data_IF_516072991670
#
_entry.id   IF_516072991670
#
_cell.length_a   1.000
_cell.length_b   1.000
_cell.length_c   1.000
_cell.angle_alpha   90.00
_cell.angle_beta   90.00
_cell.angle_gamma   90.00
#
_symmetry.space_group_name_H-M   'P 1'
#
loop_
_entity.id
_entity.type
_entity.pdbx_description
1 polymer ?
#
# COMPACT_ATOMS: atom_id res chain seq x y z
N UNK A 1 19.11 2.36 4.70
CA UNK A 1 19.09 2.79 3.27
C UNK A 1 17.40 2.32 3.17
N UNK A 2 16.62 3.56 3.30
CA UNK A 2 15.44 3.20 3.81
C UNK A 2 14.56 3.99 2.69
N UNK A 3 14.79 3.52 1.74
CA UNK A 3 14.08 3.93 0.06
C UNK A 3 13.22 3.20 0.20
N UNK A 4 12.49 1.73 0.44
CA UNK A 4 11.55 1.02 0.22
C UNK A 4 10.31 1.92 0.78
N UNK A 5 11.18 1.47 2.14
CA UNK A 5 9.80 1.78 3.01
C UNK A 5 9.09 3.26 2.66
N UNK A 6 9.86 4.38 2.33
CA UNK A 6 9.28 6.03 2.40
C UNK A 6 8.50 5.93 0.61
N UNK A 7 8.72 5.16 -0.11
CA UNK A 7 7.63 5.08 -1.57
C UNK A 7 6.35 4.23 -0.94
N UNK A 8 6.04 3.55 0.23
CA UNK A 8 5.56 2.83 0.36
C UNK A 8 3.63 3.62 0.31
N UNK A 9 3.97 4.38 0.85
CA UNK A 9 2.82 5.86 0.25
C UNK A 9 1.97 6.32 -1.22
N UNK A 10 3.08 6.68 -2.16
CA UNK A 10 3.29 6.67 -3.45
C UNK A 10 3.13 5.58 -4.06
N UNK A 11 3.65 4.64 -3.63
CA UNK A 11 3.25 3.15 -4.72
C UNK A 11 1.69 3.09 -4.41
N UNK A 12 0.90 3.07 -3.42
CA UNK A 12 -0.73 2.82 -3.17
C UNK A 12 -1.55 3.98 -3.73
N UNK A 13 -0.30 5.65 -3.44
CA UNK A 13 -1.77 6.47 -3.74
C UNK A 13 -1.38 6.90 -5.12
N UNK A 14 -0.84 6.30 -6.06
CA UNK A 14 -0.20 7.08 -7.22
C UNK A 14 0.37 5.84 -8.19
N UNK A 15 1.18 4.89 -8.07
CA UNK A 15 1.46 3.63 -9.13
C UNK A 15 0.18 2.65 -9.15
N UNK A 16 0.18 1.91 -7.90
CA UNK A 16 -0.64 0.83 -7.99
C UNK A 16 -2.08 1.50 -8.51
N UNK A 17 -3.01 2.47 -8.21
CA UNK A 17 -4.43 2.99 -8.79
C UNK A 17 -4.11 3.02 -10.47
N UNK A 18 -3.06 3.71 -10.97
CA UNK A 18 -3.15 3.79 -12.02
C UNK A 18 -2.73 2.97 -13.27
N UNK A 19 -1.70 2.12 -12.23
CA UNK A 19 -1.10 0.90 -13.41
C UNK A 19 -1.61 -0.25 -13.02
N UNK A 20 -2.09 -0.71 -12.38
CA UNK A 20 -2.61 -1.89 -11.93
C UNK A 20 -4.14 -1.82 -12.58
N UNK A 21 -4.22 -2.29 -13.47
CA UNK A 21 -6.04 -2.18 -13.80
C UNK A 21 -7.17 -3.03 -13.42
N UNK A 22 -6.46 -4.05 -12.52
CA UNK A 22 -7.34 -4.27 -11.54
C UNK A 22 -7.69 -4.08 -9.88
N UNK A 23 -6.80 -2.62 -9.99
CA UNK A 23 -7.31 -2.00 -8.41
C UNK A 23 -8.19 -1.72 -8.03
N UNK A 24 -8.96 -2.49 -6.93
CA UNK A 24 -9.63 -2.48 -6.17
C UNK A 24 -9.61 -2.31 -4.74
N UNK A 25 -10.80 -2.00 -3.81
CA UNK A 25 -10.24 -2.01 -2.59
C UNK A 25 -9.61 -3.53 -1.87
N UNK A 26 -10.20 -4.69 -2.55
CA UNK A 26 -10.00 -6.02 -2.50
C UNK A 26 -8.50 -6.57 -2.62
N UNK A 27 -8.11 -5.86 -3.79
CA UNK A 27 -6.77 -5.81 -4.57
C UNK A 27 -5.37 -5.38 -3.94
N UNK A 28 -6.23 -4.14 -3.44
CA UNK A 28 -5.38 -3.30 -2.22
C UNK A 28 -4.58 -3.81 -0.88
N UNK A 29 -6.10 -4.98 0.16
CA UNK A 29 -5.76 -5.45 1.05
C UNK A 29 -5.04 -6.77 1.24
N UNK A 30 -5.01 -7.35 -0.72
CA UNK A 30 -4.53 -8.19 -0.62
C UNK A 30 -2.90 -7.64 -0.92
N UNK A 31 -2.95 -6.85 -1.53
CA UNK A 31 -1.28 -6.96 -2.03
C UNK A 31 -0.60 -5.79 -0.72
N UNK A 32 -1.42 -5.16 0.46
CA UNK A 32 -0.57 -5.16 1.63
C UNK A 32 -0.35 -6.26 2.90
N UNK A 33 -1.03 -7.43 2.41
CA UNK A 33 -0.99 -8.57 2.97
C UNK A 33 0.36 -9.12 3.01
N UNK A 34 0.34 -9.66 0.94
CA UNK A 34 1.94 -9.68 0.89
C UNK A 34 3.21 -8.92 1.17
N UNK A 35 2.95 -7.95 1.10
CA UNK A 35 3.90 -6.73 1.85
C UNK A 35 4.83 -6.80 2.75
N UNK A 36 3.87 -7.11 3.88
CA UNK A 36 3.47 -7.44 5.18
C UNK A 36 4.60 -8.64 4.86
N UNK A 37 3.66 -9.64 4.78
CA UNK A 37 4.71 -10.89 4.71
C UNK A 37 6.40 -10.86 3.96
N UNK A 38 6.19 -10.00 2.76
CA UNK A 38 7.54 -10.37 2.27
C UNK A 38 8.33 -8.95 3.47
N UNK A 39 7.78 -8.01 3.73
CA UNK A 39 9.11 -7.79 4.85
C UNK A 39 9.21 -8.09 6.47
N UNK A 40 8.41 -9.14 6.47
CA UNK A 40 8.28 -9.89 7.69
C UNK A 40 9.74 -10.92 7.55
N UNK A 41 9.49 -11.28 6.24
CA UNK A 41 10.59 -12.23 5.65
C UNK A 41 11.87 -11.48 5.80
N UNK A 42 11.87 -10.61 4.94
CA UNK A 42 13.01 -9.43 5.27
C UNK A 42 13.91 -9.57 6.58
N UNK A 43 13.24 -9.26 7.49
CA UNK A 43 13.87 -8.91 8.48
C UNK A 43 13.87 -10.60 9.61
N UNK A 44 13.49 -11.47 9.09
CA UNK A 44 13.87 -12.65 9.55
C UNK A 44 15.13 -13.34 9.23
N UNK A 45 15.21 -12.47 7.80
CA UNK A 45 16.76 -13.28 6.82
C UNK A 45 17.94 -11.61 7.63
N UNK A 46 17.46 -10.98 8.07
CA UNK A 46 18.51 -9.81 8.44
C UNK A 46 18.54 -8.66 7.73
N UNK A 47 18.08 -8.53 6.55
CA UNK A 47 17.88 -7.98 5.26
C UNK A 47 17.14 -6.58 5.58
N UNK A 48 16.38 -6.65 6.61
CA UNK A 48 15.75 -5.28 6.92
C UNK A 48 15.60 -5.55 8.74
N UNK A 49 16.11 -4.10 9.42
CA UNK A 49 16.08 -4.27 10.53
C UNK A 49 14.77 -4.64 11.47
N UNK A 50 14.60 -4.32 12.30
CA UNK A 50 13.23 -4.53 13.03
C UNK A 50 12.34 -3.34 13.19
N UNK A 51 13.48 -2.00 13.38
CA UNK A 51 13.05 -1.11 13.18
C UNK A 51 12.66 -0.62 12.11
N UNK A 52 12.76 -0.76 10.98
CA UNK A 52 12.53 -0.65 8.85
C UNK A 52 11.33 -1.06 9.37
N UNK A 53 10.68 -2.51 9.91
CA UNK A 53 10.04 -3.89 9.61
C UNK A 53 8.56 -2.65 10.36
N UNK A 54 9.23 -2.15 11.83
CA UNK A 54 7.98 -1.97 12.60
C UNK A 54 7.52 -0.47 11.85
N UNK A 55 8.42 0.55 11.28
CA UNK A 55 8.08 1.37 10.28
C UNK A 55 7.14 1.24 9.02
N UNK A 56 7.29 -0.11 8.60
CA UNK A 56 6.69 0.09 7.48
C UNK A 56 5.05 -0.62 8.25
N UNK A 57 5.15 -1.19 9.07
CA UNK A 57 3.61 -1.16 9.55
C UNK A 57 3.21 -0.41 10.27
N UNK A 58 4.09 0.50 10.93
CA UNK A 58 3.32 1.67 11.39
C UNK A 58 2.76 2.91 10.48
N UNK A 59 3.46 2.74 9.24
CA UNK A 59 2.45 3.58 7.58
C UNK A 59 1.70 3.05 7.07
N UNK A 60 1.34 1.70 6.71
CA UNK A 60 0.29 1.04 6.56
C UNK A 60 -0.99 0.89 7.78
N UNK A 61 -0.67 1.24 9.19
CA UNK A 61 -1.64 0.94 9.94
C UNK A 61 -2.25 2.91 9.65
N UNK A 62 -1.50 3.70 9.65
CA UNK A 62 -1.64 5.14 9.50
C UNK A 62 -2.46 5.47 8.23
N UNK A 63 -2.38 4.90 7.00
CA UNK A 63 -2.44 5.25 6.20
C UNK A 63 -3.92 4.28 5.09
N UNK A 64 -3.60 2.71 5.82
CA UNK A 64 -4.27 2.26 4.47
C UNK A 64 -5.72 2.69 4.30
N UNK A 65 -6.53 3.26 5.35
CA UNK A 65 -7.88 3.48 5.22
C UNK A 65 -7.71 4.77 3.87
N UNK A 66 -7.08 5.96 4.46
CA UNK A 66 -6.91 7.30 2.71
C UNK A 66 -7.10 5.75 1.85
N UNK A 67 -5.75 5.43 1.81
CA UNK A 67 -5.58 4.08 0.45
C UNK A 67 -6.77 3.55 0.06
N UNK A 68 -7.58 2.96 0.83
CA UNK A 68 -9.00 2.20 0.13
C UNK A 68 -9.92 3.37 -0.06
N UNK A 69 -10.22 4.38 0.42
CA UNK A 69 -10.99 5.38 0.34
C UNK A 69 -10.38 5.88 -1.09
N UNK A 70 -8.79 6.41 -1.23
CA UNK A 70 -8.90 6.80 -3.11
C UNK A 70 -8.48 6.16 -4.33
N UNK A 71 -8.60 4.62 -3.69
CA UNK A 71 -9.12 3.58 -4.80
C UNK A 71 -10.79 3.32 -5.04
N UNK A 72 -11.64 3.46 -4.01
CA UNK A 72 -12.82 3.00 -4.43
C UNK A 72 -13.35 4.61 -4.93
N UNK A 73 -12.87 5.85 -4.73
CA UNK A 73 -13.08 6.88 -5.39
C UNK A 73 -12.99 6.96 -6.92
N UNK A 74 -11.65 6.71 -7.26
CA UNK A 74 -11.01 6.43 -8.01
C UNK A 74 -11.77 5.44 -9.80
N UNK A 75 -12.39 4.27 -8.80
CA UNK A 75 -12.85 3.61 -8.87
C UNK A 75 -14.36 3.79 -9.75
N UNK A 76 -15.20 4.69 -8.71
CA UNK A 76 -16.39 5.58 -8.48
C UNK A 76 -16.96 6.46 -10.09
N UNK A 77 -17.40 6.24 -11.04
CA UNK A 77 -17.70 7.48 -11.98
C UNK A 77 -18.24 8.25 -11.57
N UNK A 78 -17.99 9.53 -11.96
CA UNK A 78 -18.01 10.94 -11.58
C UNK A 78 -19.84 11.42 -11.94
N UNK A 79 -20.93 11.05 -11.14
CA UNK A 79 -22.01 11.12 -11.53
C UNK A 79 -22.73 12.67 -11.87
N UNK A 80 -21.78 13.55 -12.70
CA UNK A 80 -21.84 14.64 -13.03
C UNK A 80 -22.97 15.03 -14.35
N UNK A 81 -23.52 13.84 -14.85
CA UNK A 81 -24.40 13.79 -16.20
C UNK A 81 -25.90 13.43 -15.86
N UNK A 82 -26.99 13.66 -14.81
CA UNK A 82 -28.43 13.59 -14.67
C UNK A 82 -29.04 15.22 -14.37
#
# INVERSE_FOLDING_TARGET
>A
MEDGIDHVDEFFMDWFKRKAMWSTPASYKQNITSLKKFYAYMNEKGLVSKQEYETLLQIIRDHKEIWLDVIEAYNTPDDDYF
#
